data_IF_759692163513
#
_entry.id   IF_759692163513
#
_cell.length_a   1.000
_cell.length_b   1.000
_cell.length_c   1.000
_cell.angle_alpha   90.00
_cell.angle_beta   90.00
_cell.angle_gamma   90.00
#
_symmetry.space_group_name_H-M   'P 1'
#
loop_
_entity.id
_entity.type
_entity.pdbx_description
1 polymer ?
#
# COMPACT_ATOMS: atom_id res chain seq x y z
N UNK A 1 10.34 6.23 -10.84
CA UNK A 1 10.00 6.48 -9.74
C UNK A 1 10.80 6.20 -8.34
N UNK A 2 10.92 6.88 -7.54
CA UNK A 2 11.91 6.79 -6.73
C UNK A 2 11.37 6.09 -5.35
N UNK A 3 11.84 6.19 -4.50
CA UNK A 3 11.03 5.25 -2.98
C UNK A 3 10.91 6.48 -2.34
N UNK A 4 11.10 7.55 -2.37
CA UNK A 4 10.42 8.38 -1.89
C UNK A 4 8.95 8.99 -2.46
N UNK A 5 8.91 8.76 -4.05
CA UNK A 5 7.77 9.37 -4.74
C UNK A 5 7.06 7.47 -4.56
N UNK A 6 7.61 6.48 -4.39
CA UNK A 6 6.75 5.10 -3.84
C UNK A 6 5.96 5.01 -2.86
N UNK A 7 6.90 5.61 -1.88
CA UNK A 7 5.76 5.60 -0.38
C UNK A 7 5.08 7.17 -0.37
N UNK A 8 5.09 7.99 -0.98
CA UNK A 8 4.75 9.43 -1.25
C UNK A 8 5.13 9.52 0.31
N UNK A 9 6.37 9.95 0.61
CA UNK A 9 7.14 10.68 2.19
C UNK A 9 6.91 12.24 1.39
N UNK A 10 6.84 12.81 2.72
CA UNK A 10 6.96 14.33 3.08
C UNK A 10 8.11 14.45 4.04
N UNK A 11 8.62 16.20 3.61
CA UNK A 11 9.25 16.60 4.82
C UNK A 11 9.32 16.73 5.77
N UNK A 12 7.77 16.40 6.37
CA UNK A 12 7.22 16.30 7.62
C UNK A 12 7.23 14.52 8.57
N UNK A 13 7.24 13.87 7.64
CA UNK A 13 7.26 12.34 8.31
C UNK A 13 8.43 12.03 8.70
N UNK A 14 8.38 11.34 10.30
CA UNK A 14 9.18 10.58 10.70
C UNK A 14 9.15 9.10 10.74
N UNK A 15 9.99 8.57 10.01
CA UNK A 15 9.89 7.03 9.66
C UNK A 15 10.66 6.53 10.51
N UNK A 16 10.28 4.92 10.80
CA UNK A 16 10.89 4.37 11.30
C UNK A 16 10.80 3.01 10.40
N UNK A 17 12.22 2.55 10.53
CA UNK A 17 12.84 1.43 10.16
C UNK A 17 13.28 0.08 10.73
N UNK A 18 12.12 -0.78 10.45
CA UNK A 18 12.42 -2.53 10.96
C UNK A 18 12.27 -3.39 10.34
N UNK A 19 12.84 -4.22 10.91
CA UNK A 19 12.46 -5.84 10.07
C UNK A 19 14.00 -6.67 9.73
N UNK A 20 14.68 -6.99 8.65
CA UNK A 20 15.53 -7.30 8.53
C UNK A 20 16.82 -6.92 7.66
N UNK A 21 17.01 -7.88 6.66
CA UNK A 21 18.21 -7.30 5.88
C UNK A 21 18.44 -5.95 4.79
N UNK A 22 18.76 -5.14 4.87
CA UNK A 22 18.55 -3.96 4.03
C UNK A 22 18.20 -2.53 4.66
N UNK A 23 18.00 -2.24 6.33
CA UNK A 23 17.07 -0.98 6.50
C UNK A 23 17.78 -0.35 6.41
N UNK A 24 18.87 -0.42 7.03
CA UNK A 24 20.02 1.16 6.73
C UNK A 24 19.99 1.19 5.42
N UNK A 25 20.17 0.47 4.49
CA UNK A 25 20.25 1.00 3.04
C UNK A 25 19.55 1.37 2.55
N UNK A 26 17.98 1.11 2.57
CA UNK A 26 16.76 1.53 2.65
C UNK A 26 17.16 3.00 2.91
N UNK A 27 16.93 3.29 4.42
CA UNK A 27 17.23 4.58 5.39
C UNK A 27 18.06 5.09 4.46
N UNK A 28 19.14 5.10 4.32
CA UNK A 28 20.03 6.37 3.52
C UNK A 28 19.73 6.50 2.13
N UNK A 29 19.31 5.64 1.57
CA UNK A 29 18.93 5.25 0.14
C UNK A 29 18.06 6.89 0.13
N UNK A 30 16.48 6.39 0.79
CA UNK A 30 15.68 7.24 1.38
C UNK A 30 16.22 8.67 1.50
N UNK A 31 17.06 8.45 2.36
CA UNK A 31 17.58 10.10 3.23
C UNK A 31 17.72 11.39 1.75
N UNK A 32 18.83 10.52 0.94
CA UNK A 32 19.41 11.10 -0.25
C UNK A 32 18.81 11.18 -1.60
N UNK A 33 17.21 11.33 -1.14
CA UNK A 33 16.49 11.75 -1.92
C UNK A 33 15.83 12.99 -1.92
N UNK A 34 15.82 13.31 -0.83
CA UNK A 34 15.34 14.25 -0.39
C UNK A 34 15.89 15.31 -1.11
N UNK A 35 14.90 16.78 -1.34
CA UNK A 35 15.74 18.14 -1.66
C UNK A 35 16.04 18.93 -0.48
N UNK A 36 16.36 18.47 0.33
CA UNK A 36 16.84 19.34 1.69
C UNK A 36 17.37 18.23 2.78
N UNK A 37 17.90 18.94 3.81
CA UNK A 37 18.77 18.40 4.82
C UNK A 37 17.53 17.36 5.47
N UNK A 38 18.35 16.15 5.99
CA UNK A 38 17.27 14.94 6.60
C UNK A 38 18.24 14.51 7.71
N UNK A 39 17.33 14.26 8.89
CA UNK A 39 17.89 13.93 10.01
C UNK A 39 18.12 12.62 9.87
N UNK A 40 19.13 11.69 10.21
CA UNK A 40 19.32 9.87 10.30
C UNK A 40 19.52 9.94 11.88
N UNK A 41 18.72 8.75 12.73
CA UNK A 41 19.38 8.27 13.68
C UNK A 41 19.21 6.62 14.40
N UNK A 42 19.12 6.51 14.88
CA UNK A 42 19.42 4.50 15.68
C UNK A 42 18.55 4.79 16.92
N UNK A 43 17.74 3.96 17.59
CA UNK A 43 16.93 3.39 18.57
C UNK A 43 18.05 2.38 19.24
N UNK A 44 18.71 2.06 18.26
CA UNK A 44 20.07 0.89 19.32
C UNK A 44 21.57 1.37 18.73
N UNK A 45 22.55 0.56 18.01
CA UNK A 45 23.73 0.83 17.35
C UNK A 45 23.67 1.00 15.95
N UNK A 46 24.90 1.45 15.74
CA UNK A 46 25.03 1.66 14.49
C UNK A 46 26.39 1.34 13.99
N UNK A 47 26.69 1.03 13.00
CA UNK A 47 28.42 0.64 12.77
C UNK A 47 28.83 1.58 12.21
N UNK A 48 30.17 1.91 12.59
CA UNK A 48 31.34 3.28 11.93
C UNK A 48 31.79 3.00 10.85
N UNK A 49 31.43 2.37 9.92
CA UNK A 49 31.67 2.11 8.81
C UNK A 49 30.04 2.46 7.72
N UNK A 50 28.84 3.20 9.03
CA UNK A 50 27.78 2.99 7.98
C UNK A 50 27.72 4.72 8.36
N UNK A 51 28.30 5.42 9.71
CA UNK A 51 28.59 6.71 9.81
C UNK A 51 29.40 7.39 8.69
N UNK A 52 29.88 6.87 7.65
CA UNK A 52 30.90 7.06 6.80
C UNK A 52 30.00 7.22 5.63
N UNK A 53 28.67 6.95 5.53
CA UNK A 53 27.32 7.07 4.61
C UNK A 53 26.92 8.44 4.96
N UNK A 54 26.89 8.88 5.77
CA UNK A 54 26.69 9.95 5.77
C UNK A 54 27.35 11.91 5.56
N UNK A 55 26.68 12.41 5.31
CA UNK A 55 27.23 13.85 4.57
C UNK A 55 28.03 14.59 6.46
N UNK A 56 27.14 14.41 7.21
CA UNK A 56 27.62 15.18 8.25
C UNK A 56 26.86 13.84 9.62
N UNK A 57 28.11 13.93 10.31
CA UNK A 57 28.16 12.86 11.46
C UNK A 57 28.13 13.25 13.06
N UNK A 58 27.36 13.84 13.70
CA UNK A 58 27.34 14.66 15.18
C UNK A 58 26.78 13.37 16.12
N UNK A 59 28.00 13.34 17.05
CA UNK A 59 27.76 12.14 18.69
C UNK A 59 27.48 13.57 19.80
N UNK A 60 26.34 13.38 19.78
CA UNK A 60 26.05 13.49 21.17
C UNK A 60 26.57 12.89 22.82
N UNK A 61 27.38 13.60 23.38
CA UNK A 61 27.46 13.31 24.53
C UNK A 61 27.14 13.85 25.93
N UNK A 62 26.38 15.49 25.23
CA UNK A 62 25.41 16.16 26.30
C UNK A 62 24.47 16.71 25.51
N UNK A 63 22.98 16.75 25.64
CA UNK A 63 21.78 17.19 25.00
C UNK A 63 22.51 18.53 24.61
N UNK A 64 23.03 19.23 25.57
CA UNK A 64 23.54 21.03 24.83
C UNK A 64 23.69 21.24 23.52
N UNK A 65 24.66 19.78 23.16
CA UNK A 65 25.16 19.98 22.20
C UNK A 65 24.27 20.51 20.90
N UNK A 66 23.12 19.94 20.88
CA UNK A 66 22.79 19.42 19.92
C UNK A 66 21.53 20.45 19.63
N UNK A 67 21.60 21.67 20.65
CA UNK A 67 20.57 23.07 20.09
C UNK A 67 21.63 24.44 19.59
N UNK A 68 22.86 23.93 19.48
CA UNK A 68 23.70 24.49 18.62
C UNK A 68 23.12 24.95 17.07
N UNK A 69 23.01 26.27 16.33
CA UNK A 69 22.64 26.90 14.72
C UNK A 69 23.36 25.99 13.86
N UNK A 70 24.58 25.43 14.63
CA UNK A 70 25.45 24.65 13.28
C UNK A 70 25.04 24.04 12.61
N UNK A 71 23.51 23.04 12.81
CA UNK A 71 22.95 21.96 12.01
C UNK A 71 22.04 22.59 11.08
N UNK A 72 22.17 24.23 11.18
CA UNK A 72 21.08 24.91 9.82
C UNK A 72 21.76 24.93 8.97
N UNK A 73 23.55 25.00 9.30
CA UNK A 73 24.23 25.18 7.64
C UNK A 73 24.52 23.65 7.38
N UNK A 74 24.15 22.60 7.40
CA UNK A 74 24.86 21.56 6.89
C UNK A 74 23.41 21.17 5.90
N UNK A 75 24.00 20.49 4.93
CA UNK A 75 23.14 20.05 3.56
C UNK A 75 23.56 18.54 3.66
N UNK A 76 22.24 17.51 2.84
CA UNK A 76 22.48 16.77 2.42
C UNK A 76 22.40 15.26 3.90
N UNK A 77 22.72 14.83 4.29
CA UNK A 77 22.50 13.63 5.26
C UNK A 77 23.20 13.94 6.69
N UNK A 78 22.61 14.19 7.71
CA UNK A 78 23.06 14.65 8.97
C UNK A 78 22.51 13.56 9.73
N UNK A 79 23.74 12.51 10.42
CA UNK A 79 23.71 11.50 11.67
C UNK A 79 23.86 11.47 12.83
N UNK A 80 23.00 11.97 13.54
CA UNK A 80 23.58 11.73 14.72
C UNK A 80 23.29 10.77 15.70
N UNK A 81 24.16 10.43 16.79
CA UNK A 81 24.28 9.21 17.51
C UNK A 81 24.89 9.66 18.55
N UNK A 82 24.80 8.78 19.74
CA UNK A 82 25.34 8.78 21.00
C UNK A 82 27.02 8.48 20.72
N UNK A 83 27.67 8.00 21.99
CA UNK A 83 29.16 7.74 22.10
C UNK A 83 29.45 6.82 20.95
N UNK A 84 30.85 6.40 21.07
CA UNK A 84 31.18 5.17 20.10
C UNK A 84 31.40 4.58 21.10
N UNK A 85 31.38 3.32 21.00
CA UNK A 85 31.56 2.24 22.00
C UNK A 85 32.72 1.37 21.58
N UNK A 86 33.57 0.15 22.40
CA UNK A 86 34.53 -0.17 22.35
C UNK A 86 34.98 -0.94 21.09
N UNK A 87 33.26 -1.82 20.96
CA UNK A 87 33.25 -3.05 19.63
C UNK A 87 33.36 -1.70 18.03
N UNK A 88 33.53 -1.04 17.96
CA UNK A 88 33.51 0.41 16.87
C UNK A 88 32.42 0.38 16.30
N UNK A 89 31.19 0.81 17.21
CA UNK A 89 30.08 1.14 16.88
C UNK A 89 29.00 2.78 17.46
N UNK A 90 28.46 2.70 17.13
CA UNK A 90 28.09 4.58 17.90
C UNK A 90 26.68 3.92 18.52
N UNK A 91 26.45 3.71 19.99
CA UNK A 91 25.14 3.95 20.54
C UNK A 91 24.07 4.76 19.80
N UNK A 92 22.81 4.34 20.46
CA UNK A 92 21.90 5.15 20.18
C UNK A 92 21.70 6.74 20.77
N UNK A 93 21.70 8.20 20.70
CA UNK A 93 20.98 9.11 21.64
C UNK A 93 20.17 8.54 22.39
N UNK A 94 20.25 9.26 23.93
CA UNK A 94 19.16 9.00 24.70
C UNK A 94 17.84 9.28 24.27
N UNK A 95 16.88 8.60 24.75
CA UNK A 95 15.11 8.71 24.73
C UNK A 95 15.07 10.51 24.80
N UNK A 96 15.35 11.25 26.09
CA UNK A 96 15.64 12.48 25.63
C UNK A 96 16.46 13.37 24.51
N UNK A 97 17.16 12.89 24.23
CA UNK A 97 17.84 13.57 23.18
C UNK A 97 17.09 12.98 21.85
N UNK A 98 16.48 12.00 21.58
CA UNK A 98 15.17 11.75 20.47
C UNK A 98 14.54 12.50 20.46
N UNK A 99 13.78 13.03 21.32
CA UNK A 99 12.57 13.89 21.73
C UNK A 99 12.98 15.10 21.32
N UNK A 100 14.16 15.60 21.44
CA UNK A 100 15.21 17.13 21.05
C UNK A 100 15.16 16.88 19.54
N UNK A 101 15.54 16.08 19.04
CA UNK A 101 15.78 15.55 17.68
C UNK A 101 14.43 15.88 16.89
N UNK A 102 13.67 15.00 17.27
CA UNK A 102 11.96 14.88 16.87
C UNK A 102 11.57 16.76 16.73
N UNK A 103 11.96 16.86 17.79
CA UNK A 103 10.99 18.61 18.01
C UNK A 103 12.13 19.50 17.30
N UNK A 104 12.97 19.12 16.90
CA UNK A 104 14.28 20.13 16.14
C UNK A 104 13.77 19.74 14.50
N UNK A 105 13.56 18.70 14.17
CA UNK A 105 12.96 18.15 13.24
C UNK A 105 11.98 18.79 12.40
N UNK A 106 11.01 18.93 13.36
CA UNK A 106 9.60 19.23 12.62
C UNK A 106 9.52 20.58 13.13
N UNK A 107 10.77 21.51 14.05
CA UNK A 107 10.41 23.12 14.06
C UNK A 107 11.29 23.64 12.60
N UNK A 108 11.95 22.61 11.70
CA UNK A 108 12.78 22.83 10.78
C UNK A 108 12.41 22.28 9.61
N UNK A 109 11.30 21.69 9.69
CA UNK A 109 10.43 20.81 8.36
C UNK A 109 11.80 20.05 7.94
N UNK A 110 12.70 18.99 8.39
CA UNK A 110 13.51 18.24 8.11
C UNK A 110 12.37 17.22 8.23
N UNK A 111 12.84 15.95 7.47
CA UNK A 111 12.13 14.68 8.04
C UNK A 111 13.67 14.30 8.72
N UNK A 112 12.95 12.86 9.47
CA UNK A 112 13.58 12.12 10.84
C UNK A 112 13.50 10.69 10.06
N UNK A 113 14.59 9.91 9.95
CA UNK A 113 14.74 8.88 9.59
C UNK A 113 15.46 8.15 10.61
N UNK A 114 14.81 7.26 11.88
CA UNK A 114 15.38 6.34 12.44
C UNK A 114 15.29 5.09 12.15
N UNK A 115 16.60 4.20 12.71
CA UNK A 115 16.63 2.62 12.19
C UNK A 115 16.54 2.24 13.59
N UNK A 116 15.37 0.87 13.60
CA UNK A 116 15.59 0.43 14.77
C UNK A 116 15.89 -1.15 15.00
N UNK A 117 16.96 -1.65 15.43
CA UNK A 117 17.54 -2.88 15.93
C UNK A 117 19.24 -2.61 15.52
N UNK A 118 20.08 -3.68 16.23
CA UNK A 118 21.19 -4.17 15.64
C UNK A 118 20.73 -5.00 14.45
N UNK A 119 22.07 -4.56 13.13
CA UNK A 119 21.66 -5.85 12.28
C UNK A 119 22.58 -6.63 12.97
N UNK A 120 22.23 -7.82 12.53
CA UNK A 120 23.53 -9.06 13.00
C UNK A 120 23.66 -9.61 11.81
N UNK A 121 23.60 -8.76 10.25
CA UNK A 121 23.84 -9.85 9.07
C UNK A 121 22.44 -10.80 8.79
N UNK A 122 21.43 -11.33 9.43
CA UNK A 122 20.51 -12.49 9.11
C UNK A 122 19.73 -11.80 8.31
N UNK A 123 18.87 -12.89 7.68
CA UNK A 123 18.12 -12.76 6.21
C UNK A 123 16.70 -12.38 7.15
N UNK A 124 16.45 -13.04 8.00
CA UNK A 124 15.12 -13.28 8.84
C UNK A 124 15.28 -12.31 10.33
N UNK A 125 13.88 -12.07 10.58
CA UNK A 125 13.94 -11.60 12.35
C UNK A 125 12.91 -12.00 12.72
N UNK A 126 12.48 -12.44 13.96
CA UNK A 126 11.26 -12.47 15.01
C UNK A 126 11.78 -11.26 16.37
N UNK A 127 10.84 -10.66 16.46
CA UNK A 127 11.37 -9.67 17.30
C UNK A 127 10.91 -10.08 19.09
N UNK A 128 11.79 -10.04 19.36
CA UNK A 128 11.81 -10.09 21.35
C UNK A 128 10.47 -9.30 21.79
N UNK A 129 10.85 -9.72 23.20
CA UNK A 129 9.47 -9.33 24.15
C UNK A 129 8.95 -7.60 24.07
N UNK A 130 9.80 -6.97 24.02
CA UNK A 130 10.06 -5.89 24.18
C UNK A 130 10.69 -4.68 22.61
N UNK A 131 10.29 -5.32 21.76
CA UNK A 131 10.96 -5.14 20.43
C UNK A 131 10.01 -5.29 19.20
N UNK A 132 9.88 -4.26 18.98
CA UNK A 132 10.61 -3.03 18.16
C UNK A 132 9.97 -2.21 19.43
N UNK A 133 11.05 -1.14 19.95
CA UNK A 133 10.02 0.19 20.98
C UNK A 133 10.20 1.03 19.51
N UNK A 134 8.61 1.33 19.53
CA UNK A 134 8.27 2.37 18.25
C UNK A 134 8.02 3.91 19.11
N UNK A 135 8.80 4.99 18.87
CA UNK A 135 8.14 6.02 19.13
C UNK A 135 7.05 6.80 19.44
N UNK A 136 6.17 7.38 20.02
CA UNK A 136 5.10 7.43 20.00
C UNK A 136 4.73 8.52 18.81
N UNK A 137 5.60 9.39 18.46
CA UNK A 137 5.77 10.31 17.81
C UNK A 137 6.09 9.84 16.25
N UNK A 138 6.20 8.96 15.58
CA UNK A 138 6.51 8.30 14.40
C UNK A 138 4.92 8.11 13.46
N UNK A 139 5.37 9.21 12.76
CA UNK A 139 4.04 8.51 11.70
C UNK A 139 3.78 7.84 10.18
N UNK A 140 5.06 6.98 10.35
CA UNK A 140 5.18 5.98 9.39
C UNK A 140 6.02 4.82 9.80
N UNK A 141 6.08 3.81 9.62
CA UNK A 141 6.82 2.19 10.00
C UNK A 141 7.03 1.36 8.94
N UNK A 142 8.65 1.99 8.47
CA UNK A 142 8.64 0.70 6.84
C UNK A 142 9.65 -0.34 7.24
N UNK A 143 8.66 -1.89 7.48
CA UNK A 143 9.37 -3.02 7.42
C UNK A 143 10.45 -3.44 6.51
N UNK A 144 11.31 -3.41 6.34
CA UNK A 144 12.09 -3.83 5.48
C UNK A 144 12.36 -5.97 5.55
N UNK A 145 11.82 -6.18 4.63
CA UNK A 145 12.62 -7.96 4.48
C UNK A 145 13.35 -7.74 3.40
N UNK A 146 14.44 -9.33 3.70
CA UNK A 146 15.12 -9.50 2.14
C UNK A 146 14.67 -10.80 2.07
N UNK A 147 14.34 -11.27 0.78
CA UNK A 147 14.33 -12.65 -0.18
C UNK A 147 14.85 -13.70 0.24
N UNK A 148 16.13 -13.19 0.39
CA UNK A 148 17.67 -14.26 0.87
C UNK A 148 17.40 -15.15 1.75
N UNK A 149 16.57 -15.40 2.65
CA UNK A 149 16.35 -15.74 3.56
C UNK A 149 14.63 -16.95 3.14
N UNK A 150 14.50 -17.25 2.24
CA UNK A 150 13.90 -17.94 1.09
C UNK A 150 14.20 -18.76 1.25
N UNK A 151 13.60 -20.30 1.25
CA UNK A 151 14.33 -21.36 0.57
C UNK A 151 15.80 -22.20 1.76
N UNK A 152 16.35 -21.52 2.43
CA UNK A 152 17.16 -21.72 3.57
C UNK A 152 16.43 -22.66 4.20
N UNK A 153 17.26 -23.50 5.38
CA UNK A 153 16.67 -24.24 6.32
C UNK A 153 16.74 -23.12 7.30
N UNK A 154 15.43 -23.35 8.35
CA UNK A 154 15.45 -22.53 9.71
C UNK A 154 16.79 -23.37 10.59
N UNK A 155 17.55 -22.41 10.98
CA UNK A 155 18.50 -22.69 11.78
C UNK A 155 19.27 -21.22 12.47
N UNK A 156 20.45 -21.43 13.34
CA UNK A 156 21.04 -20.61 14.10
C UNK A 156 21.52 -19.30 13.15
N UNK A 157 21.69 -19.50 12.04
CA UNK A 157 22.49 -18.73 11.09
C UNK A 157 21.54 -18.03 10.06
N UNK A 158 20.27 -18.17 10.59
CA UNK A 158 19.23 -18.08 9.37
C UNK A 158 18.45 -16.82 10.02
N UNK A 159 17.39 -17.27 11.32
CA UNK A 159 17.02 -15.68 11.82
C UNK A 159 17.48 -14.51 13.09
N UNK A 160 17.27 -14.08 13.36
CA UNK A 160 17.70 -12.92 14.02
C UNK A 160 16.36 -14.09 15.14
N UNK A 161 16.76 -14.35 16.48
CA UNK A 161 16.58 -14.70 17.64
C UNK A 161 15.54 -16.05 17.06
N UNK A 162 16.11 -17.29 16.61
CA UNK A 162 16.35 -18.01 15.65
C UNK A 162 14.46 -19.20 16.91
N UNK A 163 14.63 -19.17 18.45
CA UNK A 163 14.01 -19.64 19.13
C UNK A 163 12.30 -19.13 19.59
N UNK A 164 11.93 -17.67 18.88
CA UNK A 164 10.96 -17.08 18.17
C UNK A 164 10.28 -17.50 17.11
N UNK A 165 11.12 -17.48 16.25
CA UNK A 165 10.85 -18.12 14.79
C UNK A 165 9.61 -19.12 14.50
N UNK A 166 9.51 -19.95 15.38
CA UNK A 166 8.90 -21.24 15.17
C UNK A 166 7.42 -20.84 15.52
N UNK A 167 7.03 -20.18 16.51
CA UNK A 167 6.33 -20.30 17.54
C UNK A 167 5.17 -18.89 17.01
N UNK A 168 6.21 -18.36 15.67
CA UNK A 168 5.30 -17.10 14.72
C UNK A 168 4.85 -17.43 13.42
N UNK A 169 5.53 -18.00 13.18
CA UNK A 169 5.92 -18.68 11.77
C UNK A 169 5.34 -20.38 11.10
N UNK A 170 5.56 -20.96 12.26
CA UNK A 170 4.93 -22.53 12.63
C UNK A 170 5.97 -22.96 11.56
N UNK A 171 7.37 -22.53 11.27
CA UNK A 171 7.89 -23.27 10.72
C UNK A 171 9.15 -23.85 11.87
N UNK A 172 9.48 -25.47 11.89
CA UNK A 172 10.20 -25.99 12.92
C UNK A 172 11.99 -25.85 12.09
N UNK A 173 12.48 -26.22 13.64
CA UNK A 173 13.85 -26.26 13.12
C UNK A 173 14.25 -27.26 11.78
N UNK A 174 15.19 -27.07 11.16
CA UNK A 174 15.97 -27.51 10.12
C UNK A 174 14.42 -27.70 8.44
N UNK A 175 13.63 -27.03 8.95
CA UNK A 175 12.19 -27.03 8.04
C UNK A 175 13.10 -25.98 6.89
N UNK A 176 12.68 -26.08 5.67
CA UNK A 176 12.75 -24.82 4.46
C UNK A 176 12.01 -23.86 4.92
N UNK A 177 12.26 -22.67 5.01
CA UNK A 177 11.50 -21.39 4.60
C UNK A 177 10.68 -21.18 3.93
N UNK A 178 9.64 -21.08 3.60
CA UNK A 178 8.94 -21.16 2.53
C UNK A 178 8.13 -19.46 2.53
N UNK A 179 7.57 -18.95 1.22
CA UNK A 179 6.92 -17.47 1.25
C UNK A 179 6.31 -17.07 1.93
N UNK A 180 4.39 -18.54 2.28
CA UNK A 180 4.03 -18.17 2.70
C UNK A 180 4.43 -18.10 4.59
N UNK A 181 4.96 -19.34 4.91
CA UNK A 181 5.16 -18.81 6.46
C UNK A 181 6.35 -17.17 7.09
N UNK A 182 6.78 -16.85 5.82
CA UNK A 182 7.29 -15.42 5.87
C UNK A 182 5.99 -14.11 5.99
N UNK A 183 4.82 -14.42 4.96
CA UNK A 183 4.08 -14.24 5.18
C UNK A 183 3.27 -13.72 6.09
N UNK A 184 2.66 -15.16 7.23
CA UNK A 184 2.56 -15.23 8.39
C UNK A 184 3.44 -14.86 9.26
N UNK A 185 4.69 -14.74 9.40
CA UNK A 185 5.29 -13.46 10.30
C UNK A 185 5.24 -11.62 9.94
N UNK A 186 5.18 -11.61 8.79
CA UNK A 186 4.69 -10.21 8.31
C UNK A 186 3.36 -9.65 8.59
N UNK A 187 2.86 -10.04 9.11
CA UNK A 187 1.00 -9.93 9.07
C UNK A 187 0.77 -10.19 10.50
N UNK A 188 1.66 -11.22 11.05
CA UNK A 188 1.62 -11.50 12.78
C UNK A 188 1.55 -10.39 13.79
N UNK A 189 0.84 -10.36 14.41
CA UNK A 189 0.71 -9.52 15.95
C UNK A 189 1.54 -9.15 16.59
N UNK A 190 2.36 -10.53 16.38
CA UNK A 190 3.82 -11.08 17.36
C UNK A 190 4.85 -10.68 16.36
N UNK A 191 4.84 -10.80 15.30
CA UNK A 191 5.98 -10.15 14.00
C UNK A 191 5.99 -9.31 13.53
N UNK A 192 5.54 -8.95 12.75
CA UNK A 192 5.72 -7.08 11.38
C UNK A 192 5.20 -6.28 11.96
N UNK A 193 3.32 -6.80 12.54
CA UNK A 193 3.09 -5.61 12.96
C UNK A 193 2.90 -5.70 14.69
N UNK A 194 4.32 -6.14 15.38
CA UNK A 194 4.05 -6.11 16.70
C UNK A 194 4.55 -4.53 17.33
N UNK A 195 3.91 -4.36 18.28
CA UNK A 195 4.04 -2.38 18.87
C UNK A 195 3.53 -1.52 17.88
N UNK A 196 2.66 -1.44 16.63
CA UNK A 196 2.18 -0.47 16.21
C UNK A 196 0.96 -0.10 16.53
N UNK A 197 1.49 1.37 16.87
CA UNK A 197 0.17 1.80 17.22
C UNK A 197 -0.77 2.65 16.11
N UNK A 198 -1.99 2.42 16.70
CA UNK A 198 -2.83 3.16 16.31
C UNK A 198 -2.88 4.62 15.15
N UNK A 199 -3.18 4.69 14.31
CA UNK A 199 -3.17 5.32 13.33
C UNK A 199 -1.33 6.14 12.76
N UNK A 200 -0.26 5.10 12.85
CA UNK A 200 0.93 5.25 12.46
C UNK A 200 0.53 4.25 10.97
N UNK A 201 1.10 4.84 9.58
CA UNK A 201 1.03 4.04 8.66
C UNK A 201 2.28 2.69 8.26
N UNK A 202 2.03 1.66 7.65
CA UNK A 202 2.80 0.67 7.48
C UNK A 202 2.90 0.49 6.59
N UNK A 203 4.21 0.67 5.61
CA UNK A 203 4.92 0.09 4.71
C UNK A 203 5.84 -1.13 4.64
N UNK A 204 6.27 -1.63 3.42
CA UNK A 204 6.97 -2.75 3.23
C UNK A 204 7.99 -2.93 2.20
N UNK A 205 8.92 -2.72 2.21
CA UNK A 205 10.22 -2.97 1.23
C UNK A 205 10.15 -4.40 1.02
N UNK A 206 10.28 -5.27 0.29
CA UNK A 206 10.56 -6.93 -0.02
C UNK A 206 11.63 -6.51 -0.98
N UNK A 207 13.06 -6.71 -0.59
CA UNK A 207 14.23 -5.83 -0.76
C UNK A 207 14.81 -7.63 -1.73
N UNK A 208 15.75 -7.59 -2.12
CA UNK A 208 16.30 -8.71 -3.14
C UNK A 208 15.71 -9.43 -4.34
N UNK A 209 15.03 -8.73 -4.73
CA UNK A 209 14.16 -9.22 -5.90
C UNK A 209 15.05 -9.09 -7.25
N UNK A 210 16.44 -10.13 -7.00
CA UNK A 210 17.50 -9.64 -7.83
C UNK A 210 17.02 -10.82 -9.55
N UNK A 211 16.21 -11.69 -9.36
CA UNK A 211 15.74 -12.27 -10.87
C UNK A 211 14.04 -12.77 -10.52
N UNK A 212 13.68 -13.18 -11.75
CA UNK A 212 12.23 -12.77 -12.66
C UNK A 212 11.60 -14.28 -10.99
N UNK A 213 12.23 -15.21 -11.19
CA UNK A 213 11.68 -15.92 -9.78
C UNK A 213 11.21 -15.38 -8.52
N UNK A 214 12.83 -14.78 -8.16
CA UNK A 214 12.65 -13.86 -6.83
C UNK A 214 11.56 -12.82 -7.34
N UNK A 215 11.31 -12.14 -8.08
CA UNK A 215 10.29 -10.94 -8.35
C UNK A 215 8.76 -11.86 -8.56
N UNK A 216 9.03 -12.61 -9.08
CA UNK A 216 7.01 -13.22 -8.85
C UNK A 216 6.74 -14.17 -7.50
N UNK A 217 8.06 -14.53 -6.77
CA UNK A 217 7.61 -14.44 -5.03
C UNK A 217 7.04 -13.38 -4.72
N UNK A 218 7.81 -12.62 -4.59
CA UNK A 218 7.66 -11.25 -3.92
C UNK A 218 6.26 -10.54 -4.57
N UNK A 219 5.77 -10.51 -5.67
CA UNK A 219 4.87 -10.39 -6.03
C UNK A 219 3.63 -10.99 -5.71
N UNK A 220 3.77 -12.20 -5.61
CA UNK A 220 2.81 -13.05 -4.95
C UNK A 220 2.58 -13.06 -3.24
N UNK A 221 3.70 -12.72 -2.55
CA UNK A 221 3.57 -12.26 -1.45
C UNK A 221 3.04 -10.83 -0.89
N UNK A 222 3.22 -10.19 -1.25
CA UNK A 222 2.95 -8.30 -1.58
C UNK A 222 1.15 -8.63 -2.06
N UNK A 223 0.67 -9.24 -2.57
CA UNK A 223 -0.71 -9.47 -2.92
C UNK A 223 -1.49 -9.76 -1.47
N UNK A 224 -0.47 -11.09 -0.83
CA UNK A 224 -1.11 -11.60 0.61
C UNK A 224 -0.92 -10.68 1.73
N UNK A 225 0.01 -9.44 1.63
CA UNK A 225 0.22 -8.24 2.41
C UNK A 225 -0.31 -7.57 2.51
N UNK A 226 -1.12 -6.70 1.21
CA UNK A 226 -1.72 -5.85 0.75
C UNK A 226 -2.89 -5.57 1.87
N UNK A 227 -3.46 -6.58 2.72
CA UNK A 227 -4.85 -6.08 3.98
C UNK A 227 -3.35 -5.47 5.26
N UNK A 228 -2.46 -5.49 5.25
CA UNK A 228 -1.67 -5.33 6.46
C UNK A 228 -0.72 -3.80 6.17
N UNK A 229 -0.50 -3.97 4.69
CA UNK A 229 0.22 -2.37 4.21
C UNK A 229 -0.32 -1.71 3.69
N UNK A 230 -0.23 -0.30 3.42
CA UNK A 230 -0.42 0.52 3.14
C UNK A 230 0.07 0.79 1.12
N UNK A 231 1.56 0.87 1.66
CA UNK A 231 2.10 0.49 0.39
C UNK A 231 3.35 -0.55 0.39
N UNK A 232 3.44 -1.31 -0.57
CA UNK A 232 4.62 -2.30 -0.82
C UNK A 232 5.20 -1.96 -1.89
N UNK A 233 6.37 -1.87 -1.95
CA UNK A 233 7.36 -2.09 -2.97
C UNK A 233 8.38 -3.22 -3.00
N UNK A 234 8.45 -3.35 -3.89
CA UNK A 234 9.41 -4.68 -4.27
C UNK A 234 10.68 -4.17 -5.10
N UNK A 235 11.84 -4.29 -4.66
CA UNK A 235 13.16 -3.47 -5.50
C UNK A 235 14.73 -4.56 -4.99
N UNK A 236 15.68 -3.93 -5.60
CA UNK A 236 16.79 -4.58 -5.39
C UNK A 236 17.68 -3.12 -4.86
N UNK A 237 17.89 -2.96 -3.76
CA UNK A 237 19.01 -2.24 -2.83
C UNK A 237 20.30 -2.24 -3.40
N UNK A 238 20.90 -3.07 -3.57
CA UNK A 238 22.11 -3.16 -3.57
C UNK A 238 22.47 -3.81 -5.22
N UNK A 239 23.34 -4.05 -5.96
CA UNK A 239 24.26 -2.90 -5.65
C UNK A 239 23.91 -1.34 -6.20
N UNK A 240 23.18 -1.21 -6.96
CA UNK A 240 22.01 0.04 -7.76
C UNK A 240 20.64 -0.15 -7.17
N UNK A 241 20.17 1.00 -6.63
CA UNK A 241 19.00 0.87 -6.50
C UNK A 241 18.01 0.84 -7.71
N UNK A 242 17.05 -0.28 -7.68
CA UNK A 242 16.43 -0.79 -8.44
C UNK A 242 14.72 -0.91 -8.04
N UNK A 243 13.60 0.16 -8.08
CA UNK A 243 12.29 -0.25 -8.00
C UNK A 243 11.84 -1.41 -9.12
N UNK A 244 11.61 -2.32 -8.82
CA UNK A 244 10.61 -3.03 -9.50
C UNK A 244 9.12 -3.10 -9.71
N UNK A 245 8.49 -3.04 -8.59
CA UNK A 245 7.35 -2.78 -8.64
C UNK A 245 6.82 -1.89 -6.82
N UNK A 246 5.54 -1.18 -7.41
CA UNK A 246 4.88 -0.81 -6.24
C UNK A 246 3.53 -1.82 -6.03
N UNK A 247 2.82 -1.62 -4.95
CA UNK A 247 1.36 -2.40 -4.83
C UNK A 247 1.17 -1.75 -3.63
N UNK A 248 -0.60 -0.89 -3.58
CA UNK A 248 -1.16 -0.30 -2.87
C UNK A 248 -2.50 -1.27 -3.03
N UNK A 249 -3.28 -1.24 -1.81
CA UNK A 249 -4.59 -1.93 -1.27
C UNK A 249 -5.65 -1.07 -2.13
N UNK A 250 -6.44 -1.59 -3.42
CA UNK A 250 -7.19 -0.91 -4.16
C UNK A 250 -8.75 -1.53 -3.76
N UNK A 251 -9.79 -1.02 -3.63
CA UNK A 251 -11.18 -1.48 -3.87
C UNK A 251 -11.54 -1.50 -4.67
N UNK A 252 -12.98 -2.51 -4.95
CA UNK A 252 -13.81 -2.03 -5.57
C UNK A 252 -15.32 -1.64 -5.32
N UNK A 253 -16.07 -0.69 -5.50
CA UNK A 253 -17.11 0.14 -5.72
C UNK A 253 -18.25 -0.65 -6.97
N UNK A 254 -19.33 -1.08 -6.45
CA UNK A 254 -19.71 -1.81 -7.34
C UNK A 254 -21.05 -1.09 -7.32
N UNK A 255 -21.37 -0.22 -8.33
CA UNK A 255 -22.98 0.48 -8.47
C UNK A 255 -23.67 -0.34 -8.46
N UNK A 256 -24.85 -0.93 -8.05
CA UNK A 256 -25.82 -1.61 -8.23
C UNK A 256 -26.99 -1.09 -7.79
N UNK A 257 -27.35 0.04 -7.41
CA UNK A 257 -28.58 1.07 -7.04
C UNK A 257 -29.29 1.43 -7.74
N UNK A 258 -29.33 1.67 -8.84
CA UNK A 258 -30.30 2.20 -9.75
C UNK A 258 -31.60 0.93 -10.08
N UNK A 259 -32.58 2.24 -10.37
CA UNK A 259 -34.08 1.57 -10.19
C UNK A 259 -34.21 0.85 -11.77
N UNK A 260 -33.51 0.76 -12.68
CA UNK A 260 -33.58 0.33 -13.91
C UNK A 260 -35.58 0.43 -14.50
N UNK A 261 -35.54 1.96 -14.53
CA UNK A 261 -36.88 2.47 -14.90
C UNK A 261 -37.24 1.99 -16.45
N UNK A 262 -36.11 1.65 -17.57
CA UNK A 262 -35.91 2.01 -18.66
C UNK A 262 -36.31 0.35 -19.23
N UNK A 263 -36.02 -0.51 -18.31
CA UNK A 263 -36.01 -1.73 -18.70
C UNK A 263 -37.15 -2.59 -17.92
N UNK A 264 -38.17 -1.98 -17.17
CA UNK A 264 -39.06 -2.58 -16.76
C UNK A 264 -39.48 -3.71 -15.84
N UNK A 265 -37.43 -4.08 -15.63
CA UNK A 265 -37.09 -4.98 -14.47
C UNK A 265 -35.98 -4.71 -13.93
N UNK A 266 -35.50 -5.12 -12.78
CA UNK A 266 -34.21 -5.13 -12.12
C UNK A 266 -33.45 -5.50 -12.67
N UNK A 267 -32.59 -4.68 -14.14
CA UNK A 267 -31.55 -4.92 -14.92
C UNK A 267 -30.03 -5.79 -14.43
N UNK A 268 -30.10 -5.31 -12.88
CA UNK A 268 -28.86 -5.77 -12.24
C UNK A 268 -28.85 -7.06 -11.93
N UNK A 269 -29.96 -8.06 -11.93
CA UNK A 269 -30.84 -9.37 -11.77
C UNK A 269 -31.02 -9.94 -13.31
N UNK A 270 -30.68 -9.49 -14.20
CA UNK A 270 -30.67 -9.74 -15.35
C UNK A 270 -29.34 -10.81 -16.06
N UNK A 271 -29.75 -11.92 -16.45
CA UNK A 271 -28.84 -12.93 -16.46
C UNK A 271 -27.80 -13.17 -17.69
N UNK A 272 -26.33 -13.44 -18.07
CA UNK A 272 -25.84 -13.21 -18.48
C UNK A 272 -24.47 -14.31 -18.13
N UNK A 273 -24.31 -15.03 -19.33
CA UNK A 273 -23.40 -16.48 -19.10
C UNK A 273 -23.31 -17.17 -17.80
N UNK A 274 -25.11 -17.37 -17.81
CA UNK A 274 -25.60 -18.25 -16.63
C UNK A 274 -25.58 -17.36 -14.86
N UNK A 275 -25.04 -16.39 -14.72
CA UNK A 275 -25.26 -15.41 -13.88
C UNK A 275 -25.45 -14.20 -13.64
N UNK A 276 -26.35 -13.66 -12.76
CA UNK A 276 -26.72 -11.92 -12.57
C UNK A 276 -25.65 -11.24 -12.85
N UNK A 277 -25.56 -10.01 -13.67
CA UNK A 277 -25.06 -9.19 -14.30
C UNK A 277 -23.75 -8.24 -13.35
N UNK A 278 -24.65 -8.61 -12.13
CA UNK A 278 -23.96 -7.54 -10.38
C UNK A 278 -22.98 -9.26 -10.31
N UNK A 279 -23.05 -10.45 -10.66
CA UNK A 279 -22.46 -11.62 -9.97
C UNK A 279 -20.92 -11.54 -11.35
N UNK A 280 -21.58 -11.03 -12.37
CA UNK A 280 -20.21 -11.15 -13.29
C UNK A 280 -19.67 -9.98 -13.25
N UNK A 281 -19.60 -9.41 -12.48
CA UNK A 281 -18.99 -8.26 -12.22
C UNK A 281 -18.38 -8.00 -10.65
N UNK A 282 -19.06 -8.86 -10.03
CA UNK A 282 -18.15 -9.14 -8.84
C UNK A 282 -16.82 -10.00 -8.75
N UNK A 283 -17.31 -11.30 -9.81
CA UNK A 283 -15.95 -12.02 -10.12
C UNK A 283 -15.20 -11.81 -11.21
N UNK A 284 -15.40 -10.58 -11.61
CA UNK A 284 -14.50 -9.66 -12.67
C UNK A 284 -13.87 -9.00 -11.41
N UNK A 285 -14.28 -8.20 -10.40
CA UNK A 285 -13.43 -7.74 -9.22
C UNK A 285 -12.64 -8.82 -8.38
N UNK A 286 -13.34 -10.04 -7.87
CA UNK A 286 -12.15 -10.27 -7.27
C UNK A 286 -10.85 -11.56 -7.90
N UNK A 287 -11.20 -11.71 -9.20
CA UNK A 287 -10.12 -11.84 -9.95
C UNK A 287 -9.18 -11.45 -10.28
N UNK A 288 -9.24 -10.12 -10.84
CA UNK A 288 -8.55 -8.91 -10.99
C UNK A 288 -7.87 -8.55 -9.40
N UNK A 289 -8.01 -8.91 -8.64
CA UNK A 289 -7.17 -9.12 -7.02
C UNK A 289 -7.83 -7.90 -6.23
N UNK A 290 -8.58 -7.14 -6.56
CA UNK A 290 -9.40 -5.78 -5.52
C UNK A 290 -10.09 -6.07 -4.79
N UNK A 291 -9.64 -5.96 -3.43
CA UNK A 291 -10.09 -6.13 -2.20
C UNK A 291 -9.76 -4.31 -1.34
N UNK A 292 -11.27 -4.06 -0.31
CA UNK A 292 -12.50 -5.00 -0.38
C UNK A 292 -13.22 -4.75 -1.33
N UNK A 293 -14.45 -5.49 -1.87
CA UNK A 293 -15.54 -5.28 -2.56
C UNK A 293 -16.57 -5.10 -2.45
N UNK A 294 -16.69 -3.71 -2.01
CA UNK A 294 -18.06 -3.03 -1.98
C UNK A 294 -19.37 -2.99 -2.62
N UNK A 295 -20.35 -3.72 -2.39
CA UNK A 295 -21.79 -3.67 -3.45
C UNK A 295 -22.96 -2.33 -3.04
N UNK A 296 -22.77 -1.78 -3.57
CA UNK A 296 -23.71 -0.68 -3.21
C UNK A 296 -25.16 -0.99 -4.17
N UNK A 297 -26.37 -1.11 -3.42
CA UNK A 297 -27.75 -1.79 -3.52
C UNK A 297 -28.31 -0.83 -3.07
N UNK A 298 -29.66 -0.64 -3.88
CA UNK A 298 -31.17 0.54 -3.73
C UNK A 298 -31.58 -0.64 -3.70
N UNK A 299 -32.90 -0.82 -5.24
CA UNK A 299 -33.76 -1.50 -5.59
C UNK A 299 -33.67 -2.70 -5.24
N UNK A 300 -34.45 -3.39 -5.19
CA UNK A 300 -33.89 -5.23 -4.97
C UNK A 300 -32.58 -5.33 -3.97
N UNK A 301 -32.43 -4.94 -2.53
CA UNK A 301 -31.53 -4.68 -2.02
C UNK A 301 -31.65 -6.37 -1.62
N UNK A 302 -32.45 -6.70 -1.09
CA UNK A 302 -32.89 -8.35 -0.36
C UNK A 302 -32.52 -8.99 -1.41
N UNK A 303 -33.03 -8.94 -2.45
CA UNK A 303 -32.46 -10.12 -3.46
C UNK A 303 -31.23 -10.16 -3.88
N UNK A 304 -30.51 -8.81 -4.37
CA UNK A 304 -29.02 -8.78 -4.64
C UNK A 304 -28.74 -9.26 -3.29
N UNK A 305 -28.25 -8.83 -2.33
CA UNK A 305 -27.88 -9.21 -0.80
C UNK A 305 -28.05 -10.77 -0.70
N UNK A 306 -28.91 -11.87 -1.24
CA UNK A 306 -29.33 -13.17 -1.02
C UNK A 306 -28.32 -14.07 -2.31
N UNK A 307 -28.38 -13.38 -3.48
CA UNK A 307 -27.56 -13.71 -4.33
C UNK A 307 -26.11 -14.02 -4.30
N UNK A 308 -25.57 -12.64 -3.43
CA UNK A 308 -24.32 -12.15 -3.62
C UNK A 308 -23.72 -12.98 -1.92
N UNK A 309 -24.12 -13.88 -1.20
CA UNK A 309 -24.07 -14.37 0.16
C UNK A 309 -22.92 -15.41 -0.03
N UNK A 310 -23.05 -15.80 -1.30
CA UNK A 310 -21.78 -16.54 -1.95
C UNK A 310 -20.38 -16.58 -2.43
N UNK A 311 -20.73 -14.97 -2.37
CA UNK A 311 -19.27 -14.56 -2.96
C UNK A 311 -18.31 -13.25 -1.47
N UNK A 312 -17.51 -13.35 -1.76
CA UNK A 312 -15.77 -12.36 -0.50
C UNK A 312 -16.63 -10.99 -0.68
N UNK A 313 -17.78 -10.27 -0.56
CA UNK A 313 -18.27 -8.81 -1.26
C UNK A 313 -19.41 -8.52 0.33
N UNK A 314 -18.84 -7.16 0.50
CA UNK A 314 -20.10 -6.13 1.21
C UNK A 314 -21.02 -5.91 0.37
N UNK A 315 -21.98 -6.15 1.22
CA UNK A 315 -23.53 -5.49 -0.01
C UNK A 315 -23.91 -4.39 1.17
N UNK A 316 -23.85 -3.39 0.72
CA UNK A 316 -24.37 -1.86 1.40
C UNK A 316 -25.68 -1.03 0.73
N UNK A 317 -26.67 -1.08 1.48
CA UNK A 317 -27.80 -0.62 1.01
C UNK A 317 -27.50 1.32 1.20
N UNK A 318 -28.11 1.29 -0.09
CA UNK A 318 -28.10 3.28 -0.32
C UNK A 318 -29.73 3.48 -0.39
N UNK A 319 -29.94 4.18 0.88
CA UNK A 319 -31.59 4.34 0.96
C UNK A 319 -31.72 5.82 -0.12
N UNK A 320 -31.25 6.50 -0.13
CA UNK A 320 -31.04 7.55 -0.79
C UNK A 320 -30.97 7.24 -2.64
N UNK A 321 -30.31 6.02 -3.01
CA UNK A 321 -30.44 5.67 -4.45
C UNK A 321 -31.58 6.13 -5.67
N UNK A 322 -32.85 6.69 -5.38
CA UNK A 322 -33.62 8.25 -6.52
C UNK A 322 -32.77 9.18 -6.29
N UNK A 323 -31.98 9.62 -5.76
CA UNK A 323 -31.58 10.86 -5.66
C UNK A 323 -30.52 11.18 -6.51
N UNK A 324 -30.11 9.96 -7.41
CA UNK A 324 -28.89 10.23 -8.11
C UNK A 324 -28.08 8.82 -8.49
N UNK A 325 -26.59 9.01 -8.80
CA UNK A 325 -25.76 7.63 -8.49
C UNK A 325 -24.69 8.60 -7.64
N UNK A 326 -24.06 9.85 -7.40
CA UNK A 326 -23.59 10.51 -6.66
C UNK A 326 -23.40 10.01 -5.34
N UNK A 327 -25.28 9.39 -4.73
CA UNK A 327 -25.44 9.06 -3.16
C UNK A 327 -24.56 7.68 -3.30
N UNK A 328 -24.56 6.82 -4.06
CA UNK A 328 -24.41 5.39 -4.25
C UNK A 328 -22.98 5.30 -4.36
N UNK A 329 -22.03 6.30 -4.92
CA UNK A 329 -20.31 6.23 -4.76
C UNK A 329 -20.27 7.31 -3.31
N UNK A 330 -20.67 7.92 -2.65
CA UNK A 330 -20.76 8.56 -1.32
C UNK A 330 -20.99 7.70 -0.45
N UNK A 331 -21.77 6.34 -0.48
CA UNK A 331 -22.35 5.47 0.10
C UNK A 331 -21.23 4.58 0.12
N UNK A 332 -20.84 3.98 -1.03
CA UNK A 332 -20.03 3.15 -1.19
C UNK A 332 -18.28 3.35 -0.17
N UNK A 333 -18.13 4.69 -0.40
CA UNK A 333 -16.62 5.42 -0.01
C UNK A 333 -17.27 5.53 1.65
N UNK A 334 -17.97 5.75 2.32
CA UNK A 334 -18.21 5.87 3.77
C UNK A 334 -17.66 4.28 4.25
N UNK A 335 -18.08 3.18 3.43
CA UNK A 335 -17.45 1.93 4.04
C UNK A 335 -16.12 1.24 3.87
N UNK A 336 -15.16 2.08 3.05
CA UNK A 336 -14.36 1.99 2.90
C UNK A 336 -13.06 2.34 4.61
N UNK A 337 -12.74 1.17 4.49
CA UNK A 337 -11.14 1.49 5.48
C UNK A 337 -10.12 2.34 4.76
N UNK A 338 -9.61 2.83 6.62
CA UNK A 338 -8.54 3.78 6.62
C UNK A 338 -7.42 3.29 5.79
N UNK A 339 -7.10 1.90 5.43
CA UNK A 339 -6.38 1.19 4.52
C UNK A 339 -6.33 1.23 3.08
N UNK A 340 -7.67 1.41 2.59
CA UNK A 340 -7.64 1.63 1.09
C UNK A 340 -6.71 2.80 0.53
N UNK A 341 -6.25 2.30 -0.53
CA UNK A 341 -5.25 3.26 -0.61
C UNK A 341 -5.91 4.39 -2.13
N UNK A 342 -6.94 3.25 -2.89
CA UNK A 342 -7.82 4.02 -3.64
C UNK A 342 -8.96 2.82 -4.29
N UNK A 343 -9.58 3.50 -5.46
CA UNK A 343 -10.57 2.33 -5.45
C UNK A 343 -11.30 2.60 -6.65
N UNK A 344 -11.01 1.19 -7.07
CA UNK A 344 -12.46 0.89 -8.68
C UNK A 344 -13.81 1.19 -8.51
N UNK A 345 -14.38 2.02 -9.76
CA UNK A 345 -15.82 2.30 -9.63
C UNK A 345 -16.14 1.15 -10.86
N UNK A 346 -17.08 0.48 -10.56
CA UNK A 346 -17.97 -0.72 -11.64
C UNK A 346 -19.07 -0.30 -11.89
N UNK A 347 -19.89 -0.90 -13.24
CA UNK A 347 -21.14 -0.82 -13.37
C UNK A 347 -21.59 -2.00 -13.22
N UNK A 348 -22.82 -2.16 -12.30
CA UNK A 348 -23.30 -3.60 -12.86
C UNK A 348 -24.34 -3.85 -13.64
N UNK A 349 -24.11 -2.47 -14.51
CA UNK A 349 -25.01 -3.23 -15.87
C UNK A 349 -24.19 -3.49 -16.92
N UNK A 350 -22.88 -3.13 -16.90
CA UNK A 350 -21.59 -4.08 -17.46
C UNK A 350 -20.83 -5.32 -17.11
N UNK A 351 -21.99 -6.23 -17.27
CA UNK A 351 -21.46 -7.63 -17.17
C UNK A 351 -20.47 -8.05 -17.73
N UNK A 352 -20.06 -7.24 -18.68
CA UNK A 352 -19.10 -7.70 -19.92
C UNK A 352 -17.35 -7.56 -19.34
N UNK A 353 -17.21 -5.95 -18.23
CA UNK A 353 -16.21 -5.56 -17.76
C UNK A 353 -14.74 -6.67 -17.62
N UNK A 354 -14.17 -6.70 -18.23
CA UNK A 354 -12.97 -7.53 -18.27
C UNK A 354 -12.05 -7.69 -17.24
N UNK A 355 -11.41 -8.93 -16.89
CA UNK A 355 -10.37 -8.59 -15.92
C UNK A 355 -8.98 -8.12 -16.06
N UNK A 356 -8.69 -8.32 -17.17
CA UNK A 356 -7.86 -7.96 -17.72
C UNK A 356 -7.67 -5.83 -18.05
N UNK A 357 -8.40 -5.05 -18.05
CA UNK A 357 -9.21 -4.11 -18.19
C UNK A 357 -8.95 -3.51 -16.94
N UNK A 358 -10.11 -4.20 -15.48
CA UNK A 358 -9.57 -4.05 -14.19
C UNK A 358 -7.78 -3.46 -13.88
N UNK A 359 -6.98 -5.21 -14.25
CA UNK A 359 -6.13 -5.38 -13.70
C UNK A 359 -4.95 -4.16 -14.45
N UNK A 360 -5.07 -3.57 -16.36
CA UNK A 360 -4.50 -2.65 -16.96
C UNK A 360 -4.59 -1.27 -15.71
N UNK A 361 -6.23 -0.70 -15.29
CA UNK A 361 -5.75 0.51 -14.40
C UNK A 361 -4.92 0.00 -13.33
N UNK A 362 -5.38 -0.78 -12.09
CA UNK A 362 -4.53 -1.33 -11.35
C UNK A 362 -3.26 -0.85 -11.14
N UNK A 363 -2.57 -1.58 -12.92
CA UNK A 363 -0.98 -1.04 -13.06
C UNK A 363 -0.82 -0.07 -13.05
N UNK A 364 -1.46 0.54 -14.00
CA UNK A 364 -1.30 2.41 -14.01
C UNK A 364 -1.20 2.76 -12.66
N UNK A 365 -2.27 2.14 -11.64
CA UNK A 365 -2.36 3.07 -10.30
C UNK A 365 -0.74 2.96 -9.59
N UNK A 366 -0.34 1.66 -9.66
CA UNK A 366 0.59 1.36 -8.93
C UNK A 366 2.56 2.03 -9.96
N UNK A 367 2.17 1.88 -11.06
CA UNK A 367 3.40 2.62 -12.10
C UNK A 367 3.38 4.51 -11.85
N UNK A 368 2.19 4.78 -11.74
CA UNK A 368 2.18 6.24 -11.87
C UNK A 368 1.45 7.14 -10.57
N UNK A 369 1.16 8.57 -10.47
CA UNK A 369 0.73 9.21 -9.15
C UNK A 369 -0.14 9.60 -9.61
N UNK A 370 -1.19 9.40 -11.06
CA UNK A 370 -1.88 9.76 -11.15
C UNK A 370 -3.12 9.38 -10.13
N UNK A 371 -4.13 10.46 -10.08
CA UNK A 371 -5.49 10.27 -8.80
C UNK A 371 -6.37 9.83 -9.54
N UNK A 372 -6.53 9.99 -11.12
CA UNK A 372 -7.87 9.35 -11.71
C UNK A 372 -7.03 8.46 -12.72
N UNK A 373 -7.62 7.47 -13.68
CA UNK A 373 -7.06 6.68 -14.31
C UNK A 373 -8.62 5.66 -15.09
N UNK A 374 -8.77 6.11 -16.25
CA UNK A 374 -10.00 5.68 -17.28
C UNK A 374 -9.51 5.07 -18.12
N UNK A 375 -10.25 4.03 -18.81
CA UNK A 375 -10.67 3.75 -20.37
C UNK A 375 -10.37 4.87 -21.31
N UNK A 376 -9.93 4.59 -22.40
CA UNK A 376 -9.95 5.06 -23.80
C UNK A 376 -10.55 4.20 -24.96
N UNK A 377 -12.36 4.36 -25.22
CA UNK A 377 -12.91 2.75 -25.83
C UNK A 377 -13.28 3.92 -27.28
N UNK A 378 -12.72 3.48 -28.51
CA UNK A 378 -13.05 4.58 -29.63
C UNK A 378 -13.29 6.24 -29.27
N UNK A 379 -11.98 6.16 -28.80
CA UNK A 379 -12.02 7.46 -28.60
C UNK A 379 -12.88 8.41 -27.94
N UNK A 380 -13.73 7.67 -26.90
CA UNK A 380 -14.60 7.92 -26.00
C UNK A 380 -14.09 7.35 -24.50
N UNK A 381 -14.12 8.27 -23.46
CA UNK A 381 -13.96 7.85 -22.06
C UNK A 381 -14.81 7.71 -21.11
N UNK A 382 -14.82 6.54 -21.09
CA UNK A 382 -15.28 4.79 -20.22
C UNK A 382 -15.08 4.71 -19.19
N UNK A 383 -16.11 3.57 -18.24
CA UNK A 383 -15.30 3.00 -16.99
C UNK A 383 -15.18 1.86 -17.19
N UNK A 384 -14.78 0.97 -16.86
CA UNK A 384 -14.31 1.54 -15.22
C UNK A 384 -13.50 2.20 -14.67
N UNK A 385 -13.28 3.36 -14.08
CA UNK A 385 -12.31 4.01 -13.24
C UNK A 385 -11.88 3.77 -12.16
N UNK A 386 -10.71 4.23 -12.09
CA UNK A 386 -9.22 4.02 -10.49
C UNK A 386 -9.42 5.29 -10.19
N UNK A 387 -9.51 5.81 -8.43
CA UNK A 387 -9.72 6.97 -7.85
C UNK A 387 -9.03 6.69 -6.94
N UNK A 388 -7.69 7.58 -6.79
CA UNK A 388 -6.61 7.94 -5.67
C UNK A 388 -7.09 7.95 -4.30
N UNK A 389 -6.98 7.63 -3.24
CA UNK A 389 -7.36 8.23 -2.06
C UNK A 389 -7.50 9.29 -1.64
N UNK A 390 -6.31 10.30 -2.41
CA UNK A 390 -6.14 11.76 -2.34
C UNK A 390 -7.16 12.65 -2.59
N UNK A 391 -7.91 12.13 -3.51
CA UNK A 391 -9.76 12.72 -4.13
C UNK A 391 -10.87 11.73 -3.44
N UNK A 392 -10.59 11.38 -3.21
CA UNK A 392 -11.46 10.49 -1.62
C UNK A 392 -12.55 11.81 -1.29
N UNK A 393 -12.19 13.04 -0.48
CA UNK A 393 -12.97 14.18 -0.25
C UNK A 393 -13.58 14.99 -1.27
N UNK A 394 -13.19 14.92 -2.64
CA UNK A 394 -13.77 15.74 -3.91
C UNK A 394 -14.89 14.68 -3.80
N UNK A 395 -14.88 13.43 -4.52
CA UNK A 395 -15.46 12.53 -4.69
C UNK A 395 -17.14 13.03 -3.91
N UNK A 396 -16.94 12.55 -2.35
CA UNK A 396 -17.60 13.16 -1.40
C UNK A 396 -18.86 14.35 -1.48
N UNK A 397 -18.43 15.40 -2.35
CA UNK A 397 -18.81 16.88 -2.55
C UNK A 397 -19.81 16.72 -3.86
N UNK A 398 -19.31 15.41 -5.05
CA UNK A 398 -19.80 15.32 -5.89
C UNK A 398 -21.91 14.88 -5.70
N UNK A 399 -22.36 15.94 -6.03
CA UNK A 399 -23.95 15.30 -6.48
C UNK A 399 -24.78 15.06 -8.31
N UNK A 400 -26.37 14.94 -7.56
CA UNK A 400 -26.65 14.36 -9.18
C UNK A 400 -26.05 13.09 -9.40
N UNK A 401 -26.63 13.04 -11.16
CA UNK A 401 -25.88 11.96 -11.62
C UNK A 401 -24.76 12.06 -12.11
N UNK A 402 -23.95 13.22 -11.82
CA UNK A 402 -22.56 13.36 -12.20
C UNK A 402 -21.24 12.53 -12.49
N UNK A 403 -21.94 11.80 -11.40
CA UNK A 403 -20.86 10.21 -11.13
C UNK A 403 -19.08 10.82 -10.95
N UNK A 404 -18.33 10.11 -10.94
CA UNK A 404 -17.12 10.98 -11.06
C UNK A 404 -16.61 11.46 -12.12
N UNK A 405 -17.27 12.06 -13.37
CA UNK A 405 -17.13 12.53 -14.24
C UNK A 405 -16.36 14.18 -13.94
N UNK A 406 -16.80 14.79 -13.08
CA UNK A 406 -16.59 15.94 -12.86
C UNK A 406 -15.76 16.68 -11.57
N UNK A 407 -14.77 15.65 -11.09
CA UNK A 407 -13.82 15.60 -10.38
C UNK A 407 -12.31 16.32 -10.93
N UNK A 408 -12.57 17.90 -10.10
CA UNK A 408 -11.19 18.42 -10.60
C UNK A 408 -9.79 17.26 -9.87
N UNK A 409 -9.18 16.61 -10.11
CA UNK A 409 -7.91 16.44 -9.87
C UNK A 409 -6.63 17.51 -10.42
N UNK A 410 -6.24 17.84 -9.25
CA UNK A 410 -4.96 18.79 -8.93
C UNK A 410 -3.86 18.29 -10.68
N UNK A 411 -4.12 16.84 -11.01
CA UNK A 411 -3.27 16.22 -12.42
C UNK A 411 -4.08 15.79 -13.37
N UNK A 412 -3.91 16.01 -14.28
CA UNK A 412 -4.94 15.87 -15.25
C UNK A 412 -5.17 14.09 -15.24
N UNK A 413 -6.36 13.71 -15.93
CA UNK A 413 -6.88 12.19 -15.27
C UNK A 413 -5.86 11.39 -16.83
N UNK A 414 -5.45 10.40 -16.40
CA UNK A 414 -4.45 9.31 -17.51
C UNK A 414 -5.98 8.14 -17.70
N UNK A 415 -5.67 8.38 -19.25
CA UNK A 415 -6.69 7.66 -20.16
C UNK A 415 -5.83 6.53 -20.73
N UNK A 416 -5.93 5.29 -21.16
CA UNK A 416 -5.53 3.81 -21.39
C UNK A 416 -6.06 3.66 -22.38
N UNK A 417 -5.90 3.35 -23.76
CA UNK A 417 -6.41 3.34 -24.90
C UNK A 417 -6.52 1.55 -24.71
N UNK A 418 -7.92 1.25 -25.13
CA UNK A 418 -8.64 -0.22 -24.80
C UNK A 418 -9.00 -0.67 -26.02
N UNK A 419 -8.57 -1.42 -26.70
CA UNK A 419 -9.09 -2.15 -28.05
C UNK A 419 -10.52 -2.69 -28.14
N UNK A 420 -10.98 -3.45 -26.66
CA UNK A 420 -11.85 -4.18 -26.54
C UNK A 420 -13.27 -3.50 -26.74
N UNK A 421 -13.64 -3.29 -27.93
CA UNK A 421 -15.02 -2.11 -27.81
C UNK A 421 -16.23 -2.54 -26.74
N UNK A 422 -16.60 -3.42 -27.23
CA UNK A 422 -17.71 -4.08 -26.00
C UNK A 422 -17.14 -3.73 -24.73
N UNK A 423 -16.61 -3.33 -23.53
CA UNK A 423 -16.19 -2.44 -22.58
C UNK A 423 -16.83 -1.11 -22.40
N UNK A 424 -17.27 -0.71 -23.75
CA UNK A 424 -17.84 0.87 -23.76
C UNK A 424 -19.22 0.43 -24.12
N UNK A 425 -20.06 -0.70 -23.86
CA UNK A 425 -20.96 -1.02 -24.11
C UNK A 425 -21.77 -0.76 -23.26
N UNK A 426 -22.58 -0.12 -22.89
CA UNK A 426 -24.06 0.10 -21.78
C UNK A 426 -24.82 -0.97 -22.27
N UNK A 427 -25.69 -1.75 -21.22
CA UNK A 427 -26.85 -2.55 -21.31
C UNK A 427 -27.82 -1.80 -21.07
N UNK A 428 -28.67 -0.74 -21.83
CA UNK A 428 -29.44 0.00 -21.75
C UNK A 428 -31.09 -0.89 -21.68
N UNK A 429 -30.98 -2.06 -22.63
CA UNK A 429 -31.96 -2.31 -23.39
C UNK A 429 -31.44 -3.87 -23.63
N UNK A 430 -32.71 -4.90 -24.02
CA UNK A 430 -32.94 -6.00 -24.05
C UNK A 430 -31.64 -6.31 -25.61
N UNK A 431 -32.14 -5.22 -26.00
CA UNK A 431 -31.24 -5.82 -27.90
C UNK A 431 -29.71 -5.13 -27.62
N UNK A 432 -29.30 -5.06 -26.48
CA UNK A 432 -28.15 -4.63 -26.24
C UNK A 432 -26.99 -5.56 -25.56
N UNK A 433 -28.02 -6.86 -25.33
CA UNK A 433 -27.49 -7.91 -24.69
C UNK A 433 -27.18 -8.74 -26.29
N UNK A 434 -28.07 -8.39 -27.67
CA UNK A 434 -27.85 -9.53 -28.31
C UNK A 434 -26.31 -9.06 -29.68
N UNK A 435 -26.95 -7.86 -29.35
CA UNK A 435 -25.07 -6.75 -29.60
C UNK A 435 -24.26 -7.55 -29.49
N UNK A 436 -24.11 -7.71 -27.27
CA UNK A 436 -22.98 -8.30 -26.97
C UNK A 436 -22.55 -9.19 -27.44
N UNK A 437 -23.57 -10.68 -27.39
CA UNK A 437 -23.30 -11.46 -28.11
C UNK A 437 -23.06 -11.50 -28.84
N UNK A 438 -23.63 -10.91 -30.03
CA UNK A 438 -22.87 -10.77 -31.50
C UNK A 438 -21.56 -10.65 -31.68
N UNK A 439 -20.70 -9.79 -30.72
CA UNK A 439 -19.32 -9.54 -30.47
C UNK A 439 -18.66 -10.32 -29.71
N UNK A 440 -18.96 -11.75 -29.47
CA UNK A 440 -18.21 -12.33 -28.68
C UNK A 440 -17.79 -13.26 -29.66
#
# INVERSE_FOLDING_TARGET
>A
MNLIQAFSFSKKDCIYFIGSVGKTTAMFQIARQYPCPVIVTTTTYIGATVAELADHHIVLDDINQFNSNKLIENTGVILITGPRTPDDRYSSPTLPDLDEIYKYSQNHEFPLLIVADSFQGKPLKANGDNEPDIPIYMTCIVNVFGLSGIGNQLGDETPIKPEKYPEISGVVEREIIKPDSVVGVLCSKNGGLKNTLDGVKRYLIINQADNIQLQAIAGKMANDLLPFYEKIVICQLNPEQQLLARKKPIAAIILAAGGSSRFGKAKQLNTWRKKSYTENVVIAAQHAGLSPIIVVVGNQHEVLKNKLKLYTVQTVYNPDWQQGQSTSLKCGLEHLGDHTQGVIFLMADQPQVSIMLIRALMEQAYLTDRQVIGPMIDGKRSTPKYFDRSVFPELMTVAGDQGGRSILSPSPPLYIEWFDTRMGLDIDFEVDIDQLIKME
#
